data_IF_912348265531
#
_entry.id   IF_912348265531
#
_cell.length_a   1.000
_cell.length_b   1.000
_cell.length_c   1.000
_cell.angle_alpha   90.00
_cell.angle_beta   90.00
_cell.angle_gamma   90.00
#
_symmetry.space_group_name_H-M   'P 1'
#
loop_
_entity.id
_entity.type
_entity.pdbx_description
1 polymer ?
#
# COMPACT_ATOMS: atom_id res chain seq x y z
N UNK A 1 11.08 9.14 -21.72
CA UNK A 1 11.30 9.98 -20.36
C UNK A 1 9.98 8.88 -19.70
N UNK A 2 10.73 8.32 -18.28
CA UNK A 2 9.44 7.47 -17.17
C UNK A 2 8.48 8.05 -17.28
N UNK A 3 7.17 7.46 -17.70
CA UNK A 3 5.88 8.04 -17.23
C UNK A 3 4.96 7.08 -16.24
N UNK A 4 5.59 6.18 -15.68
CA UNK A 4 5.01 5.70 -14.31
C UNK A 4 5.93 4.67 -13.68
N UNK A 5 5.03 3.84 -12.56
CA UNK A 5 5.67 2.88 -12.08
C UNK A 5 5.02 1.83 -12.17
N UNK A 6 4.87 0.89 -11.86
CA UNK A 6 4.05 -0.55 -11.52
C UNK A 6 4.35 -1.58 -10.62
N UNK A 7 3.50 -1.48 -9.82
CA UNK A 7 4.36 -2.27 -8.11
C UNK A 7 3.53 -3.69 -8.36
N UNK A 8 3.98 -4.87 -8.20
CA UNK A 8 3.28 -5.94 -8.51
C UNK A 8 3.47 -6.53 -7.16
N UNK A 9 2.24 -7.39 -7.09
CA UNK A 9 2.22 -8.27 -5.46
C UNK A 9 2.05 -9.22 -5.73
N UNK A 10 3.13 -10.37 -5.97
CA UNK A 10 2.65 -11.69 -6.48
C UNK A 10 1.94 -12.37 -5.23
N UNK A 11 0.46 -13.10 -5.76
CA UNK A 11 -0.16 -13.43 -4.54
C UNK A 11 -0.79 -14.84 -4.71
N UNK A 12 -0.54 -15.25 -3.59
CA UNK A 12 -1.62 -16.70 -3.74
C UNK A 12 -2.89 -17.25 -3.53
N UNK A 13 -3.80 -15.40 -3.26
CA UNK A 13 -4.93 -15.86 -3.65
C UNK A 13 -5.12 -14.51 -4.22
N UNK A 14 -4.99 -14.03 -5.55
CA UNK A 14 -4.79 -12.66 -6.10
C UNK A 14 -6.64 -12.32 -6.53
N UNK A 15 -7.03 -12.88 -6.86
CA UNK A 15 -8.81 -12.57 -6.75
C UNK A 15 -9.13 -11.90 -5.70
N UNK A 16 -9.09 -12.63 -4.13
CA UNK A 16 -9.51 -11.91 -3.28
C UNK A 16 -8.64 -10.70 -2.77
N UNK A 17 -6.94 -10.69 -2.77
CA UNK A 17 -7.04 -9.76 -2.80
C UNK A 17 -6.93 -8.42 -3.65
N UNK A 18 -7.28 -8.67 -4.69
CA UNK A 18 -7.77 -7.73 -5.61
C UNK A 18 -9.11 -7.03 -5.12
N UNK A 19 -10.20 -8.29 -4.83
CA UNK A 19 -11.31 -7.99 -4.16
C UNK A 19 -10.82 -6.41 -2.99
N UNK A 20 -9.98 -7.09 -2.24
CA UNK A 20 -9.51 -6.05 -1.18
C UNK A 20 -9.33 -4.78 -1.28
N UNK A 21 -8.22 -4.61 -2.53
CA UNK A 21 -8.42 -3.00 -3.04
C UNK A 21 -9.19 -2.29 -3.77
N UNK A 22 -10.11 -3.51 -4.22
CA UNK A 22 -11.43 -2.61 -4.97
C UNK A 22 -12.47 -2.31 -3.73
N UNK A 23 -12.94 -2.75 -2.84
CA UNK A 23 -14.05 -2.88 -2.16
C UNK A 23 -13.59 -2.10 -0.56
N UNK A 24 -12.68 -3.19 -0.19
CA UNK A 24 -12.10 -2.01 1.03
C UNK A 24 -11.54 -0.68 0.55
N UNK A 25 -10.38 -0.59 0.19
CA UNK A 25 -9.54 0.27 -0.13
C UNK A 25 -9.88 1.66 -1.05
N UNK A 26 -11.16 1.05 -1.81
CA UNK A 26 -11.55 1.34 -2.94
C UNK A 26 -10.76 2.15 -3.79
N UNK A 27 -9.91 1.63 -4.19
CA UNK A 27 -9.33 1.74 -5.26
C UNK A 27 -9.59 2.07 -7.03
N UNK A 28 -9.38 2.88 -7.87
CA UNK A 28 -10.04 2.82 -9.21
C UNK A 28 -9.22 1.81 -9.67
N UNK A 29 -9.56 1.18 -10.96
CA UNK A 29 -9.02 -0.02 -11.30
C UNK A 29 -9.41 0.01 -13.22
N UNK A 30 -8.58 -0.54 -13.89
CA UNK A 30 -8.62 -1.20 -15.17
C UNK A 30 -8.71 -2.11 -15.21
N UNK A 31 -10.02 -2.97 -16.24
CA UNK A 31 -10.07 -4.67 -16.38
C UNK A 31 -9.23 -5.10 -17.45
N UNK A 32 -7.68 -5.43 -17.19
CA UNK A 32 -7.12 -5.43 -18.28
C UNK A 32 -7.48 -7.41 -19.50
N UNK A 33 -8.19 -7.82 -18.61
CA UNK A 33 -9.07 -8.90 -19.67
C UNK A 33 -9.39 -10.04 -18.46
N UNK A 34 -10.51 -10.05 -18.44
CA UNK A 34 -11.32 -11.67 -17.40
C UNK A 34 -11.09 -11.02 -16.31
N UNK A 35 -11.29 -9.90 -15.59
CA UNK A 35 -10.95 -9.49 -14.05
C UNK A 35 -10.07 -9.27 -13.50
N UNK A 36 -8.82 -9.03 -14.51
CA UNK A 36 -7.01 -9.23 -14.43
C UNK A 36 -7.33 -7.39 -13.96
N UNK A 37 -7.80 -6.73 -13.11
CA UNK A 37 -7.73 -5.65 -12.70
C UNK A 37 -6.40 -5.35 -12.80
N UNK A 38 -6.16 -4.11 -13.01
CA UNK A 38 -5.02 -3.15 -12.98
C UNK A 38 -5.70 -1.74 -11.59
N UNK A 39 -4.77 -1.89 -10.82
CA UNK A 39 -5.09 -0.10 -9.84
C UNK A 39 -4.50 0.58 -10.31
N UNK A 40 -4.96 1.93 -10.18
CA UNK A 40 -4.07 3.14 -9.99
C UNK A 40 -4.14 3.49 -8.71
N UNK A 41 -2.61 3.95 -8.53
CA UNK A 41 -2.19 4.10 -7.00
C UNK A 41 -2.28 5.59 -6.84
N UNK A 42 -2.13 5.93 -5.95
CA UNK A 42 -1.96 7.45 -5.42
C UNK A 42 -0.35 7.85 -5.99
N UNK A 43 0.04 8.94 -5.95
CA UNK A 43 1.83 9.44 -6.15
C UNK A 43 1.81 8.63 -5.25
N UNK A 44 3.33 8.14 -5.52
CA UNK A 44 4.42 7.72 -5.05
C UNK A 44 5.78 7.93 -4.80
N UNK A 45 6.14 7.46 -4.04
CA UNK A 45 8.07 8.42 -3.77
C UNK A 45 8.74 6.83 -3.61
N UNK A 46 10.31 7.19 -3.56
CA UNK A 46 11.16 5.84 -3.46
C UNK A 46 12.25 6.46 -2.19
N UNK A 47 12.27 4.86 -1.32
CA UNK A 47 12.97 5.18 -0.56
C UNK A 47 14.28 3.87 -0.56
N UNK A 48 15.57 4.18 -0.25
CA UNK A 48 16.11 2.82 -0.05
C UNK A 48 16.90 3.18 1.63
N UNK A 49 16.47 1.72 1.61
CA UNK A 49 17.02 1.67 3.35
C UNK A 49 17.83 0.42 3.23
N UNK A 50 18.99 0.48 4.20
CA UNK A 50 20.42 -0.71 4.49
C UNK A 50 19.15 -1.91 4.89
N UNK A 51 19.33 -3.30 4.06
CA UNK A 51 18.76 -4.91 4.18
C UNK A 51 19.44 -5.28 5.45
N UNK A 52 19.02 -5.66 6.10
CA UNK A 52 19.58 -6.60 7.47
C UNK A 52 19.84 -7.98 7.00
N UNK A 53 19.36 -8.62 5.41
CA UNK A 53 19.43 -9.70 5.10
C UNK A 53 19.24 -9.73 3.29
N UNK A 54 18.79 -10.49 2.58
CA UNK A 54 18.14 -10.32 1.68
C UNK A 54 17.60 -9.05 0.99
N UNK A 55 18.38 -8.58 -0.37
CA UNK A 55 17.36 -7.09 -0.68
C UNK A 55 15.88 -7.98 -0.79
N UNK A 56 14.90 -6.80 -1.02
CA UNK A 56 13.54 -6.70 -0.72
C UNK A 56 12.88 -6.14 -0.97
N UNK A 57 11.65 -5.73 -1.84
CA UNK A 57 10.48 -4.42 -1.73
C UNK A 57 9.49 -4.55 -1.10
N UNK A 58 8.92 -3.54 -0.14
CA UNK A 58 7.95 -3.43 0.33
C UNK A 58 7.10 -2.28 -0.57
N UNK A 59 5.70 -2.72 0.08
CA UNK A 59 4.81 -1.90 -0.58
C UNK A 59 3.91 -0.93 0.83
N UNK A 60 4.44 0.28 0.70
CA UNK A 60 3.49 1.16 2.07
C UNK A 60 2.90 2.16 1.07
N UNK A 61 1.48 2.28 1.89
CA UNK A 61 0.24 3.11 1.57
C UNK A 61 0.24 4.49 2.19
N UNK A 62 0.67 5.53 2.29
CA UNK A 62 0.87 6.74 2.76
C UNK A 62 -0.94 7.00 3.41
N UNK A 63 -0.55 8.05 4.25
CA UNK A 63 -1.73 8.04 4.81
C UNK A 63 -1.71 9.29 6.29
N UNK A 64 -2.72 10.65 5.18
CA UNK A 64 -2.77 11.36 6.21
C UNK A 64 -3.39 11.50 7.66
N UNK A 65 -4.54 10.11 7.66
CA UNK A 65 -5.07 10.28 8.67
C UNK A 65 -5.57 8.66 9.21
N UNK A 66 -4.13 8.65 9.38
CA UNK A 66 -4.16 7.01 9.69
C UNK A 66 -4.88 6.50 10.59
N UNK A 67 -5.35 7.29 11.60
CA UNK A 67 -6.95 6.54 12.83
C UNK A 67 -8.13 6.40 11.56
N UNK A 68 -8.26 7.23 10.56
CA UNK A 68 -9.20 6.86 9.71
C UNK A 68 -9.13 5.81 8.96
N UNK A 69 -8.23 5.40 8.36
CA UNK A 69 -8.12 4.18 7.78
C UNK A 69 -8.45 2.88 8.83
N UNK A 70 -7.41 3.26 9.84
CA UNK A 70 -8.00 2.04 10.38
C UNK A 70 -9.31 1.52 11.49
N UNK A 71 -10.05 2.69 11.25
CA UNK A 71 -11.70 2.72 11.41
C UNK A 71 -12.17 1.78 10.30
N UNK A 72 -11.75 2.01 9.12
CA UNK A 72 -12.23 1.17 7.61
C UNK A 72 -11.65 -0.15 7.65
N UNK A 73 -10.38 -0.71 8.35
CA UNK A 73 -9.98 -1.72 8.22
C UNK A 73 -11.16 -2.81 9.57
N UNK A 74 -11.16 -1.92 10.66
CA UNK A 74 -12.02 -2.59 11.32
C UNK A 74 -13.38 -2.94 11.62
N UNK A 75 -13.85 -1.79 10.66
CA UNK A 75 -14.71 -2.27 10.09
C UNK A 75 -15.34 -3.50 9.24
N UNK A 76 -14.23 -3.63 8.33
CA UNK A 76 -14.19 -4.92 7.34
C UNK A 76 -13.78 -6.02 7.97
N UNK A 77 -13.60 -5.87 9.96
CA UNK A 77 -12.67 -6.99 10.24
C UNK A 77 -11.63 -7.62 9.73
N UNK A 78 -10.69 -6.53 9.06
CA UNK A 78 -9.03 -6.33 8.62
C UNK A 78 -8.29 -6.98 9.76
N UNK A 79 -7.21 -7.74 9.50
CA UNK A 79 -6.27 -8.04 10.50
C UNK A 79 -5.41 -7.04 10.37
N UNK A 80 -4.47 -6.45 11.33
CA UNK A 80 -3.31 -5.11 11.03
C UNK A 80 -2.46 -5.51 12.47
N UNK A 81 -1.39 -5.31 12.60
CA UNK A 81 -0.12 -4.75 13.30
C UNK A 81 0.11 -3.51 13.57
N UNK A 82 0.40 -2.86 14.98
CA UNK A 82 0.25 -1.59 15.07
C UNK A 82 -0.93 -0.79 15.75
N UNK A 83 -1.11 0.73 15.90
CA UNK A 83 0.17 1.51 15.68
C UNK A 83 1.61 1.43 15.97
N UNK A 84 3.15 1.37 15.17
CA UNK A 84 4.12 1.59 16.19
C UNK A 84 4.53 2.64 15.46
N UNK A 85 5.27 3.66 16.77
CA UNK A 85 6.10 4.83 16.19
C UNK A 85 7.58 4.51 15.61
N UNK A 86 7.49 5.31 14.59
CA UNK A 86 9.54 4.88 13.80
C UNK A 86 9.72 6.33 13.73
N UNK A 87 10.90 6.82 13.31
CA UNK A 87 11.34 8.12 13.54
C UNK A 87 10.44 8.79 12.26
N UNK A 88 10.05 8.08 10.96
CA UNK A 88 9.86 8.32 9.92
C UNK A 88 8.28 8.46 9.95
N UNK A 89 7.44 8.06 10.39
CA UNK A 89 6.53 7.78 10.96
C UNK A 89 5.63 6.72 11.61
N UNK A 90 3.97 6.79 12.12
CA UNK A 90 3.40 5.77 12.81
C UNK A 90 3.31 4.67 11.54
N UNK A 91 3.51 3.69 12.05
CA UNK A 91 3.31 2.76 10.84
C UNK A 91 2.15 1.31 11.11
N UNK A 92 1.53 1.07 10.62
CA UNK A 92 0.96 -0.31 10.55
C UNK A 92 1.42 -1.66 9.63
N UNK A 93 1.21 -2.38 9.66
CA UNK A 93 1.28 -3.82 9.23
C UNK A 93 0.04 -3.90 8.74
N UNK A 94 -0.63 -4.66 7.38
CA UNK A 94 -2.13 -5.12 7.41
C UNK A 94 -1.71 -6.38 6.79
N UNK A 95 -2.60 -7.33 6.96
CA UNK A 95 -2.63 -8.89 6.53
C UNK A 95 -3.87 -8.91 4.94
N UNK A 96 -2.96 -9.16 3.82
CA UNK A 96 -3.57 -9.29 3.20
C UNK A 96 -4.70 -10.36 3.18
N UNK A 97 -5.47 -10.79 2.20
CA UNK A 97 -6.64 -11.96 2.69
C UNK A 97 -5.64 -13.12 2.03
N UNK A 98 -4.89 -13.26 0.94
CA UNK A 98 -4.01 -13.77 0.24
C UNK A 98 -2.89 -14.42 1.92
N UNK A 99 -2.92 -13.81 2.54
CA UNK A 99 -1.33 -13.93 3.89
C UNK A 99 -0.71 -13.11 3.70
N UNK A 100 -0.20 -12.26 2.31
CA UNK A 100 0.76 -11.10 2.44
C UNK A 100 0.29 -9.72 3.02
N UNK A 101 1.34 -9.01 3.07
CA UNK A 101 1.38 -7.54 3.86
C UNK A 101 1.53 -6.78 2.84
N UNK A 102 1.15 -5.76 3.64
CA UNK A 102 1.55 -4.20 2.94
C UNK A 102 1.55 -3.20 4.44
N UNK A 103 2.14 -2.03 3.80
CA UNK A 103 2.25 -1.10 5.73
C UNK A 103 1.99 -0.08 4.90
N UNK A 104 0.59 0.56 6.28
CA UNK A 104 0.20 1.70 6.11
C UNK A 104 1.10 2.75 7.27
N UNK A 105 1.23 3.88 6.19
CA UNK A 105 2.17 5.23 7.51
C UNK A 105 1.35 5.94 7.12
N UNK A 106 1.48 6.71 8.41
CA UNK A 106 1.53 8.13 8.35
C UNK A 106 2.54 9.21 8.83
N UNK A 107 3.05 9.77 7.42
CA UNK A 107 4.35 10.30 7.40
C UNK A 107 4.80 11.10 8.52
N UNK A 108 5.96 11.38 9.06
CA UNK A 108 6.50 12.46 9.63
C UNK A 108 7.94 12.88 8.98
N UNK A 109 7.78 12.91 7.92
CA UNK A 109 9.17 13.34 7.29
C UNK A 109 8.53 14.19 6.32
N UNK A 110 8.94 14.87 5.45
CA UNK A 110 8.79 16.16 4.45
C UNK A 110 8.73 14.76 2.81
N UNK A 111 7.87 15.18 2.29
CA UNK A 111 7.28 14.26 1.06
C UNK A 111 7.71 14.53 -0.20
N UNK A 112 8.23 13.69 -1.43
CA UNK A 112 8.49 13.84 -2.23
C UNK A 112 7.42 13.79 -3.45
N UNK A 113 6.18 13.75 -3.37
CA UNK A 113 4.93 13.27 -3.78
C UNK A 113 4.39 14.52 -4.89
N UNK A 114 4.80 15.47 -4.35
CA UNK A 114 4.96 17.05 -5.54
C UNK A 114 5.98 16.92 -6.20
N UNK A 115 7.18 16.54 -6.73
CA UNK A 115 8.22 16.73 -6.67
C UNK A 115 8.36 16.22 -8.61
N UNK A 116 7.25 15.30 -8.95
CA UNK A 116 7.22 15.20 -10.37
C UNK A 116 6.05 16.15 -11.01
N UNK A 117 6.44 16.86 -12.35
CA UNK A 117 5.75 17.77 -13.56
C UNK A 117 4.64 16.81 -13.56
N UNK A 118 3.38 17.41 -13.61
CA UNK A 118 2.13 17.25 -14.15
C UNK A 118 1.69 17.65 -15.31
#
# INVERSE_FOLDING_TARGET
MISGAHVIIYSNDADADRAFFRDVLQFPAVDAGRGWLIFALPPAELAMHPAEGDASHELFLMCPELKAVLSTLQAHHIRFEGPTEARWGTIVHVDLPSGSRIGLYQPKHPTALSLWPR
#
